data_IF_140085784922
#
_entry.id   IF_140085784922
#
_cell.length_a   1.000
_cell.length_b   1.000
_cell.length_c   1.000
_cell.angle_alpha   90.00
_cell.angle_beta   90.00
_cell.angle_gamma   90.00
#
_symmetry.space_group_name_H-M   'P 1'
#
loop_
_entity.id
_entity.type
_entity.pdbx_description
1 polymer ?
#
# COMPACT_ATOMS: atom_id res chain seq x y z
N UNK A 1 -50.05 14.91 -11.27
CA UNK A 1 -48.75 15.18 -11.39
C UNK A 1 -47.96 15.09 -10.93
N UNK A 2 -47.41 14.91 -9.52
CA UNK A 2 -46.46 14.31 -8.63
C UNK A 2 -45.70 14.00 -8.95
N UNK A 3 -46.48 12.21 -9.39
CA UNK A 3 -45.66 10.74 -9.53
C UNK A 3 -44.79 10.77 -10.58
N UNK A 4 -44.88 12.07 -11.82
CA UNK A 4 -44.29 12.04 -12.80
C UNK A 4 -43.13 12.44 -12.89
N UNK A 5 -42.83 13.45 -11.94
CA UNK A 5 -41.64 14.32 -10.88
C UNK A 5 -40.32 13.50 -10.47
N UNK A 6 -41.42 12.54 -9.38
CA UNK A 6 -40.33 12.06 -8.50
C UNK A 6 -40.25 10.69 -9.42
N UNK A 7 -40.59 10.55 -10.74
CA UNK A 7 -39.87 9.26 -11.46
C UNK A 7 -39.16 9.82 -12.45
N UNK A 8 -38.82 11.18 -12.89
CA UNK A 8 -37.12 11.67 -13.24
C UNK A 8 -36.26 12.25 -12.84
N UNK A 9 -36.93 12.64 -11.53
CA UNK A 9 -36.13 12.78 -10.32
C UNK A 9 -35.57 11.65 -9.80
N UNK A 10 -35.67 10.18 -9.75
CA UNK A 10 -34.97 8.44 -9.61
C UNK A 10 -34.47 8.53 -10.47
N UNK A 11 -34.64 8.78 -11.94
CA UNK A 11 -33.87 8.50 -13.06
C UNK A 11 -32.78 9.25 -13.31
N UNK A 12 -32.84 10.89 -12.89
CA UNK A 12 -31.60 11.63 -12.69
C UNK A 12 -30.54 11.05 -11.87
N UNK A 13 -31.03 10.61 -10.37
CA UNK A 13 -29.97 10.11 -9.76
C UNK A 13 -29.36 8.45 -10.31
N UNK A 14 -30.33 7.77 -10.48
CA UNK A 14 -29.64 6.58 -11.50
C UNK A 14 -28.12 6.99 -12.17
N UNK A 15 -28.98 7.98 -13.21
CA UNK A 15 -27.92 8.10 -14.49
C UNK A 15 -26.64 8.81 -13.47
N UNK A 16 -26.57 9.54 -13.17
CA UNK A 16 -25.28 10.36 -12.14
C UNK A 16 -24.68 8.85 -11.28
N UNK A 17 -25.04 8.51 -10.68
CA UNK A 17 -24.96 7.41 -10.10
C UNK A 17 -24.09 6.50 -10.76
N UNK A 18 -24.91 5.97 -11.98
CA UNK A 18 -24.10 5.05 -12.86
C UNK A 18 -22.96 5.65 -13.59
N UNK A 19 -22.97 6.88 -14.44
CA UNK A 19 -21.74 7.62 -14.42
C UNK A 19 -20.63 7.76 -13.69
N UNK A 20 -21.05 7.86 -12.13
CA UNK A 20 -20.00 7.71 -11.16
C UNK A 20 -19.03 6.21 -11.16
N UNK A 21 -19.96 5.79 -11.14
CA UNK A 21 -19.61 3.95 -11.55
C UNK A 21 -18.56 3.54 -12.60
N UNK A 22 -18.81 4.32 -13.74
CA UNK A 22 -18.39 4.23 -14.93
C UNK A 22 -17.17 4.93 -14.78
N UNK A 23 -17.19 6.03 -14.32
CA UNK A 23 -15.78 6.57 -14.15
C UNK A 23 -14.73 5.72 -13.36
N UNK A 24 -15.37 5.01 -12.44
CA UNK A 24 -14.41 4.02 -11.51
C UNK A 24 -13.77 3.29 -12.65
N UNK A 25 -14.22 2.03 -13.16
CA UNK A 25 -14.02 1.28 -14.29
C UNK A 25 -13.20 1.71 -15.37
N UNK A 26 -13.02 3.59 -15.53
CA UNK A 26 -12.07 3.72 -16.60
C UNK A 26 -10.52 4.26 -15.58
N UNK A 27 -10.97 3.98 -14.44
CA UNK A 27 -8.91 4.66 -14.18
C UNK A 27 -8.53 3.29 -14.72
N UNK A 28 -7.42 4.40 -15.38
CA UNK A 28 -6.25 3.10 -16.38
C UNK A 28 -5.48 2.99 -14.74
N UNK A 29 -5.02 1.59 -14.64
CA UNK A 29 -3.70 0.96 -13.73
C UNK A 29 -2.42 2.31 -14.22
N UNK A 30 -1.98 3.37 -13.30
CA UNK A 30 -1.06 3.83 -13.54
C UNK A 30 0.44 2.75 -13.37
N UNK A 31 1.22 2.61 -14.39
CA UNK A 31 2.42 1.84 -14.50
C UNK A 31 3.54 2.84 -13.68
N UNK A 32 3.63 2.79 -12.63
CA UNK A 32 4.61 2.84 -11.76
C UNK A 32 5.81 2.52 -11.96
N UNK A 33 6.93 2.45 -12.47
CA UNK A 33 7.94 1.47 -12.10
C UNK A 33 8.69 0.59 -12.94
N UNK A 34 8.43 0.43 -14.64
CA UNK A 34 8.65 0.16 -15.84
C UNK A 34 10.16 0.11 -16.03
N UNK A 35 11.12 1.35 -15.08
CA UNK A 35 12.44 0.64 -15.54
C UNK A 35 13.40 0.92 -14.37
N UNK A 36 13.08 -0.57 -13.68
CA UNK A 36 13.81 -1.13 -12.91
C UNK A 36 15.02 -1.76 -12.42
N UNK A 37 15.15 -2.60 -13.68
CA UNK A 37 16.08 -3.62 -13.99
C UNK A 37 17.49 -3.27 -13.67
N UNK A 38 17.61 -1.72 -14.04
CA UNK A 38 19.24 -1.70 -13.98
C UNK A 38 19.85 -1.29 -12.71
N UNK A 39 19.09 -0.75 -11.40
CA UNK A 39 19.14 -0.42 -10.30
C UNK A 39 18.93 -1.55 -9.43
N UNK A 40 18.40 -2.79 -9.44
CA UNK A 40 17.44 -3.79 -8.50
C UNK A 40 18.81 -4.34 -7.96
N UNK A 41 20.41 -4.77 -8.58
CA UNK A 41 21.32 -5.11 -7.75
C UNK A 41 22.04 -3.98 -7.07
N UNK A 42 21.73 -3.10 -7.13
CA UNK A 42 22.31 -1.89 -6.43
C UNK A 42 21.13 -1.74 -4.83
N UNK A 43 19.90 -2.45 -5.30
CA UNK A 43 19.11 -2.10 -4.11
C UNK A 43 19.31 -3.18 -3.28
N UNK A 44 18.91 -4.86 -3.75
CA UNK A 44 19.74 -5.80 -2.77
C UNK A 44 21.00 -5.39 -2.38
N UNK A 45 21.76 -5.08 -3.24
CA UNK A 45 23.22 -4.94 -2.17
C UNK A 45 23.17 -3.91 -0.89
N UNK A 46 22.64 -2.67 -1.35
CA UNK A 46 22.22 -1.72 -0.31
C UNK A 46 21.24 -2.37 0.88
N UNK A 47 20.68 -3.42 0.63
CA UNK A 47 18.97 -4.37 1.50
C UNK A 47 20.25 -4.97 2.20
N UNK A 48 21.17 -5.72 1.54
CA UNK A 48 22.12 -7.09 2.62
C UNK A 48 23.00 -5.91 3.49
N UNK A 49 23.48 -4.93 2.74
CA UNK A 49 23.89 -4.11 3.82
C UNK A 49 23.21 -3.16 4.94
N UNK A 50 22.73 -3.11 4.88
CA UNK A 50 21.42 -2.37 5.75
C UNK A 50 20.72 -3.38 6.86
N UNK A 51 20.57 -4.71 6.38
CA UNK A 51 20.12 -5.76 7.18
C UNK A 51 20.71 -6.99 7.70
N UNK A 52 22.48 -6.19 7.03
CA UNK A 52 23.20 -7.80 7.51
C UNK A 52 24.15 -7.16 8.78
N UNK A 53 25.02 -7.48 8.76
CA UNK A 53 26.18 -7.33 9.62
C UNK A 53 26.37 -5.86 9.97
N UNK A 54 27.15 -4.93 8.38
CA UNK A 54 27.30 -3.76 8.60
C UNK A 54 26.00 -2.88 8.99
N UNK A 55 24.70 -3.18 8.85
CA UNK A 55 23.89 -2.32 9.32
C UNK A 55 24.12 -2.49 11.10
N UNK A 56 23.73 -3.79 11.39
CA UNK A 56 24.23 -4.20 13.23
C UNK A 56 25.46 -3.05 13.37
N UNK A 57 26.43 -3.20 13.18
CA UNK A 57 27.36 -2.68 13.54
C UNK A 57 27.52 -0.31 13.23
N UNK A 58 26.42 -0.20 12.71
CA UNK A 58 26.21 1.05 12.26
C UNK A 58 24.50 1.41 13.38
N UNK A 59 24.36 0.45 13.18
CA UNK A 59 22.90 0.91 14.67
C UNK A 59 23.62 0.61 15.80
N UNK A 60 24.68 0.04 16.04
CA UNK A 60 25.46 0.33 17.36
C UNK A 60 26.10 1.08 17.35
N UNK A 61 26.75 1.54 16.81
CA UNK A 61 27.35 3.21 16.36
C UNK A 61 26.75 4.44 16.61
N UNK A 62 25.15 4.36 15.88
CA UNK A 62 24.43 4.86 16.06
C UNK A 62 23.83 5.44 17.49
N UNK A 63 23.43 4.22 18.18
CA UNK A 63 23.47 4.36 19.57
C UNK A 63 24.88 4.84 20.70
N UNK A 64 25.88 4.60 20.32
CA UNK A 64 26.93 5.39 20.87
C UNK A 64 26.91 6.89 20.70
N UNK A 65 26.84 7.14 19.26
CA UNK A 65 26.93 8.66 18.83
C UNK A 65 25.84 9.00 19.96
N UNK A 66 24.60 8.57 20.04
CA UNK A 66 23.12 9.16 21.31
C UNK A 66 23.54 8.89 22.59
N UNK A 67 24.84 8.25 22.77
CA UNK A 67 25.08 8.12 24.55
C UNK A 67 26.06 9.63 24.66
N UNK A 68 27.12 9.29 23.56
CA UNK A 68 27.89 10.78 23.64
C UNK A 68 27.61 11.98 23.99
N UNK A 69 26.29 11.89 22.90
CA UNK A 69 25.79 13.31 22.67
C UNK A 69 24.74 13.30 23.51
N UNK A 70 24.23 12.56 24.40
CA UNK A 70 23.53 12.55 25.40
C UNK A 70 23.97 12.75 26.90
N UNK A 71 25.04 12.41 27.32
CA UNK A 71 26.12 12.83 27.98
C UNK A 71 26.73 14.24 28.11
N UNK A 72 27.12 15.16 26.85
CA UNK A 72 27.13 16.45 26.07
C UNK A 72 25.92 17.29 26.87
N UNK A 73 24.83 16.91 26.98
CA UNK A 73 23.77 17.58 26.93
C UNK A 73 22.73 17.01 28.43
N UNK A 74 23.45 16.44 28.69
CA UNK A 74 22.64 15.53 30.18
C UNK A 74 21.67 15.34 29.66
N UNK A 75 21.16 14.49 28.70
CA UNK A 75 19.91 14.13 28.04
C UNK A 75 19.39 12.74 27.51
N UNK A 76 18.19 11.98 28.13
CA UNK A 76 18.00 10.61 27.80
C UNK A 76 17.54 10.36 26.11
N UNK A 77 16.94 11.99 25.77
CA UNK A 77 16.48 11.50 24.60
C UNK A 77 17.30 11.85 23.21
N UNK A 78 18.81 12.33 23.21
CA UNK A 78 19.68 12.12 22.23
C UNK A 78 20.19 10.18 22.15
N UNK A 79 20.17 9.89 23.57
CA UNK A 79 19.88 8.26 23.13
C UNK A 79 18.62 7.40 22.89
N UNK A 80 17.60 7.94 23.36
CA UNK A 80 16.36 7.57 22.46
C UNK A 80 16.34 7.66 20.85
N UNK A 81 16.84 8.84 20.33
CA UNK A 81 17.22 9.16 19.07
C UNK A 81 18.30 8.01 18.06
N UNK A 82 19.31 8.16 19.22
CA UNK A 82 20.45 6.84 18.37
C UNK A 82 19.80 5.73 18.21
N UNK A 83 19.16 5.15 19.53
CA UNK A 83 18.02 4.03 19.32
C UNK A 83 17.16 3.97 17.92
N UNK A 84 16.03 5.15 17.78
CA UNK A 84 15.57 4.78 16.86
C UNK A 84 15.76 5.49 15.44
N UNK A 85 16.72 6.07 15.14
CA UNK A 85 17.64 6.09 14.46
C UNK A 85 18.04 4.63 13.05
N UNK A 86 19.15 3.96 14.56
CA UNK A 86 19.42 2.60 14.67
C UNK A 86 18.13 1.18 14.07
N UNK A 87 17.15 1.72 14.95
CA UNK A 87 15.69 0.69 14.50
C UNK A 87 15.35 1.56 12.76
N UNK A 88 15.45 2.28 12.78
CA UNK A 88 14.59 2.81 11.52
C UNK A 88 15.53 2.52 10.16
N UNK A 89 16.84 2.74 10.38
CA UNK A 89 17.95 2.24 9.54
C UNK A 89 17.49 0.51 8.78
N UNK A 90 17.33 -0.51 9.90
CA UNK A 90 16.95 -1.74 9.57
C UNK A 90 15.85 -1.85 8.86
N UNK A 91 14.67 -0.83 9.52
CA UNK A 91 13.15 -1.67 9.25
C UNK A 91 13.32 -0.65 7.77
N UNK A 92 13.93 0.10 7.09
CA UNK A 92 13.97 0.82 5.98
C UNK A 92 13.77 0.48 4.94
N UNK A 93 14.30 -0.71 4.23
CA UNK A 93 14.08 -1.27 3.48
C UNK A 93 12.75 -1.66 3.42
N UNK A 94 12.01 -2.75 4.35
CA UNK A 94 10.87 -3.10 4.77
C UNK A 94 9.75 -1.95 4.41
N UNK A 95 9.75 -1.08 4.90
CA UNK A 95 8.78 0.27 4.63
C UNK A 95 9.01 0.82 3.26
N UNK A 96 10.15 0.77 2.34
CA UNK A 96 10.60 1.71 1.33
C UNK A 96 9.49 0.58 0.00
N UNK A 97 9.63 -0.73 0.60
CA UNK A 97 9.25 -1.72 -0.61
C UNK A 97 7.70 -2.19 -0.04
N UNK A 98 7.62 -1.47 0.66
CA UNK A 98 5.55 -1.27 1.25
C UNK A 98 5.08 -0.22 0.76
N UNK A 99 5.84 1.03 0.58
CA UNK A 99 5.48 2.28 0.08
C UNK A 99 5.68 2.39 -1.07
N UNK A 100 6.46 1.49 -1.73
CA UNK A 100 6.65 1.85 -3.29
C UNK A 100 5.80 0.38 -4.34
N UNK A 101 5.78 -0.66 -3.24
CA UNK A 101 4.72 -1.85 -3.95
C UNK A 101 3.02 -1.52 -3.63
N UNK A 102 2.67 -0.35 -3.07
CA UNK A 102 1.63 0.12 -2.75
C UNK A 102 0.72 0.39 -3.70
N UNK A 103 0.99 0.10 -5.23
CA UNK A 103 -0.18 0.59 -5.78
C UNK A 103 -1.98 -0.34 -5.54
N UNK A 104 -2.80 0.37 -5.62
CA UNK A 104 -3.72 -0.43 -5.07
C UNK A 104 -3.92 -1.75 -5.52
N UNK A 105 -4.61 -2.37 -4.28
CA UNK A 105 -4.86 -3.74 -4.76
C UNK A 105 -6.36 -3.50 -5.13
N UNK A 106 -6.41 -3.57 -6.65
CA UNK A 106 -7.66 -3.47 -7.05
C UNK A 106 -8.66 -4.30 -6.51
N UNK A 107 -9.33 -4.13 -6.08
CA UNK A 107 -10.25 -4.47 -5.19
C UNK A 107 -10.93 -6.48 -5.87
N UNK A 108 -10.30 -7.13 -5.44
CA UNK A 108 -10.47 -8.82 -6.31
C UNK A 108 -11.57 -9.04 -5.82
N UNK A 109 -11.97 -8.61 -4.93
CA UNK A 109 -13.63 -9.26 -3.98
C UNK A 109 -14.90 -9.52 -4.87
N UNK A 110 -14.65 -8.80 -5.97
CA UNK A 110 -15.63 -9.13 -7.42
C UNK A 110 -15.70 -10.01 -7.82
N UNK A 111 -14.69 -11.17 -8.15
CA UNK A 111 -14.73 -12.62 -8.71
C UNK A 111 -15.32 -13.30 -8.20
N UNK A 112 -14.94 -13.66 -6.64
CA UNK A 112 -16.17 -14.49 -5.87
C UNK A 112 -17.50 -14.90 -5.96
N UNK A 113 -17.89 -13.19 -6.15
CA UNK A 113 -19.37 -13.34 -6.86
C UNK A 113 -20.19 -13.69 -8.10
N UNK A 114 -18.91 -13.78 -9.17
CA UNK A 114 -19.33 -14.31 -10.63
C UNK A 114 -19.40 -15.90 -10.32
N UNK A 115 -18.32 -16.45 -9.61
CA UNK A 115 -17.93 -17.87 -9.95
C UNK A 115 -18.94 -18.98 -9.56
N UNK A 116 -19.90 -18.33 -7.92
CA UNK A 116 -20.86 -18.74 -7.00
C UNK A 116 -22.28 -18.82 -7.75
N UNK A 117 -22.45 -17.75 -8.68
CA UNK A 117 -23.68 -16.94 -8.78
C UNK A 117 -24.30 -17.62 -10.25
N UNK A 118 -22.88 -17.93 -11.08
CA UNK A 118 -23.58 -18.47 -12.65
C UNK A 118 -23.94 -20.27 -12.19
N UNK A 119 -23.08 -20.91 -11.61
CA UNK A 119 -24.00 -22.17 -11.00
C UNK A 119 -25.16 -22.50 -10.91
N UNK A 120 -25.41 -21.13 -9.94
CA UNK A 120 -26.52 -21.68 -8.90
C UNK A 120 -27.93 -20.69 -10.35
N UNK A 121 -27.64 -20.03 -11.10
CA UNK A 121 -28.50 -19.78 -11.95
C UNK A 121 -28.78 -21.16 -13.31
N UNK A 122 -27.97 -21.73 -13.51
CA UNK A 122 -27.97 -22.85 -14.23
C UNK A 122 -28.51 -23.91 -13.22
N UNK A 123 -28.94 -24.28 -12.13
CA UNK A 123 -29.40 -25.28 -11.89
C UNK A 123 -31.37 -24.96 -11.11
N UNK A 124 -31.18 -23.48 -11.21
CA UNK A 124 -32.32 -22.85 -10.88
C UNK A 124 -33.12 -22.75 -12.13
N UNK A 125 -32.23 -22.31 -13.55
CA UNK A 125 -32.99 -22.67 -14.71
C UNK A 125 -33.50 -24.09 -15.60
N UNK A 126 -32.83 -25.04 -14.67
CA UNK A 126 -32.67 -26.49 -15.60
C UNK A 126 -33.38 -27.38 -14.62
N UNK A 127 -34.09 -27.14 -13.84
CA UNK A 127 -35.47 -27.85 -13.19
C UNK A 127 -35.27 -29.27 -13.45
N UNK A 128 -34.28 -30.60 -13.38
CA UNK A 128 -34.14 -31.57 -13.20
C UNK A 128 -33.13 -31.95 -11.83
#
# INVERSE_FOLDING_TARGET
MTNAVRSIQTLRLMTIGALGLMALMISEPSFAGTGGDAFTDVWDTLKDWTQGTLGRIVAGAMVLVGIVGGIARQSLMAFALGIGGGMGLYNTPTVVESVMSATLPVVASTQEVIGTTVPAISVVLLGT
#
